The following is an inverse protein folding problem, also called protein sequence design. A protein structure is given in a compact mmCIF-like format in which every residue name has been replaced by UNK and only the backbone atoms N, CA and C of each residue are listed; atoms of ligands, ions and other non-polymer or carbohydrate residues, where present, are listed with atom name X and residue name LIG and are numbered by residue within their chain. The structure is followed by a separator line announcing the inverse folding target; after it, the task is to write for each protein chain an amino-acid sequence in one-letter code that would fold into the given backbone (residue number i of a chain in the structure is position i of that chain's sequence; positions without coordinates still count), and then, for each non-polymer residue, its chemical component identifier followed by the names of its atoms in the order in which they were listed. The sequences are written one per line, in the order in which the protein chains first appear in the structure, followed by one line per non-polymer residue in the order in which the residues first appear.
data_IF_508776534735
#
_entry.id   IF_508776534735
#
_cell.length_a   1.000
_cell.length_b   1.000
_cell.length_c   1.000
_cell.angle_alpha   90.00
_cell.angle_beta   90.00
_cell.angle_gamma   90.00
#
_symmetry.space_group_name_H-M   'P 1'
#
loop_
_entity.id
_entity.type
_entity.pdbx_description
1 polymer ?
#
# COMPACT_ATOMS: atom_id res chain seq x y z
N UNK A 1 32.87 -10.57 30.80
CA UNK A 1 31.93 -9.79 31.41
C UNK A 1 30.98 -8.89 31.16
N UNK A 2 29.74 -9.66 30.91
CA UNK A 2 28.28 -9.04 31.06
C UNK A 2 27.75 -8.25 31.44
N UNK A 3 27.69 -6.73 30.56
CA UNK A 3 27.10 -5.75 31.15
C UNK A 3 25.50 -5.75 31.22
N UNK A 4 25.04 -5.90 32.46
CA UNK A 4 23.14 -6.16 32.35
C UNK A 4 22.75 -4.36 31.92
N UNK A 5 21.82 -4.34 31.34
CA UNK A 5 21.29 -3.01 30.73
C UNK A 5 20.26 -2.94 31.66
N UNK A 6 19.81 -2.07 32.14
CA UNK A 6 18.68 -1.88 33.42
C UNK A 6 17.08 -1.77 32.72
N UNK A 7 16.31 -2.58 32.78
CA UNK A 7 14.95 -3.00 32.37
C UNK A 7 14.31 -1.83 33.00
N UNK A 8 14.40 -1.13 34.19
CA UNK A 8 14.09 -0.28 34.88
C UNK A 8 13.63 1.25 35.39
N UNK A 9 14.50 1.74 33.97
CA UNK A 9 14.85 3.17 33.44
C UNK A 9 13.71 3.51 32.42
N UNK A 10 13.54 2.05 31.72
CA UNK A 10 11.83 2.45 30.76
C UNK A 10 10.38 2.20 31.45
N UNK A 11 10.38 1.58 32.98
CA UNK A 11 9.43 1.65 33.52
C UNK A 11 9.01 3.19 34.51
N UNK A 12 9.71 3.78 34.24
CA UNK A 12 9.55 5.30 35.18
C UNK A 12 9.44 6.07 34.25
N UNK A 13 9.73 5.86 33.03
CA UNK A 13 9.39 6.82 32.42
C UNK A 13 7.97 6.74 31.62
N UNK A 14 7.49 5.64 31.69
CA UNK A 14 6.07 5.63 30.77
C UNK A 14 4.83 5.35 31.44
N UNK A 15 4.60 5.41 33.15
CA UNK A 15 3.49 5.08 34.18
C UNK A 15 3.21 6.54 33.93
N UNK A 16 3.42 7.70 33.67
CA UNK A 16 2.82 9.07 34.02
C UNK A 16 2.00 9.33 33.06
N UNK A 17 2.43 8.80 31.68
CA UNK A 17 1.69 9.24 30.35
C UNK A 17 -0.03 8.76 30.60
N UNK A 18 -0.02 7.42 30.89
CA UNK A 18 -1.29 6.50 30.70
C UNK A 18 -2.43 6.68 31.52
N UNK A 19 -2.00 8.37 32.61
CA UNK A 19 -3.87 8.66 33.51
C UNK A 19 -4.43 9.61 32.95
N UNK A 20 -4.29 10.24 31.59
CA UNK A 20 -4.35 11.50 31.22
C UNK A 20 -5.79 10.75 29.72
N UNK A 21 -5.29 9.89 29.47
CA UNK A 21 -6.38 9.45 28.06
C UNK A 21 -7.17 8.56 28.69
N UNK A 22 -7.89 8.05 29.62
CA UNK A 22 -9.26 7.37 29.75
C UNK A 22 -10.27 8.74 29.69
N UNK A 23 -10.15 9.78 30.19
CA UNK A 23 -11.22 10.58 30.51
C UNK A 23 -12.20 11.49 29.17
N UNK A 24 -11.59 11.03 28.39
CA UNK A 24 -11.82 11.40 27.15
C UNK A 24 -12.34 10.53 25.78
N UNK A 25 -13.02 9.58 26.23
CA UNK A 25 -13.11 8.45 25.53
C UNK A 25 -14.69 8.14 25.37
N UNK A 26 -15.75 9.08 26.76
CA UNK A 26 -16.84 8.56 27.00
C UNK A 26 -17.76 9.67 26.26
N UNK A 27 -17.02 10.99 25.18
CA UNK A 27 -17.96 12.22 24.47
C UNK A 27 -17.73 11.71 23.30
N UNK A 28 -17.67 10.69 22.40
CA UNK A 28 -17.56 10.77 21.12
C UNK A 28 -18.76 10.00 20.59
N UNK A 29 -19.35 8.95 21.43
CA UNK A 29 -19.94 8.54 20.82
C UNK A 29 -21.57 8.74 20.47
N UNK A 30 -21.62 10.19 20.73
CA UNK A 30 -22.91 10.53 20.89
C UNK A 30 -23.65 11.82 20.15
N UNK A 31 -22.50 11.70 19.20
CA UNK A 31 -23.17 12.65 18.12
C UNK A 31 -23.36 12.15 16.39
N UNK A 32 -23.59 11.04 15.87
CA UNK A 32 -24.03 10.82 14.63
C UNK A 32 -25.38 10.20 14.82
N UNK A 33 -26.45 10.80 14.71
CA UNK A 33 -27.49 10.64 14.32
C UNK A 33 -28.01 11.99 13.85
N UNK A 34 -28.02 11.73 12.64
CA UNK A 34 -28.98 12.92 12.09
C UNK A 34 -28.57 13.29 11.16
N UNK A 35 -28.08 13.08 9.90
CA UNK A 35 -27.65 13.97 8.73
C UNK A 35 -28.89 13.09 7.57
N UNK A 36 -29.59 14.77 6.64
CA UNK A 36 -30.58 15.17 5.76
C UNK A 36 -30.32 13.96 4.20
N UNK A 37 -30.88 13.64 3.84
CA UNK A 37 -30.83 12.97 2.60
C UNK A 37 -30.16 13.43 1.36
N UNK A 38 -29.07 13.06 1.04
CA UNK A 38 -28.63 13.50 -0.19
C UNK A 38 -29.07 12.05 -1.08
N UNK A 39 -29.92 12.37 -2.15
CA UNK A 39 -30.64 11.44 -3.15
C UNK A 39 -29.54 10.91 -3.97
N UNK A 40 -29.83 9.73 -4.30
CA UNK A 40 -29.02 8.73 -4.60
C UNK A 40 -28.44 8.28 -6.48
N UNK A 41 -27.54 9.45 -6.42
CA UNK A 41 -26.98 8.65 -7.72
C UNK A 41 -26.61 7.62 -7.85
N UNK A 42 -26.73 7.13 -8.59
CA UNK A 42 -26.45 5.67 -8.29
C UNK A 42 -24.91 5.18 -8.69
N UNK A 43 -23.85 5.64 -7.90
CA UNK A 43 -22.72 5.21 -7.63
C UNK A 43 -22.16 4.09 -7.20
N UNK A 44 -22.00 3.11 -7.99
CA UNK A 44 -21.69 2.18 -7.87
C UNK A 44 -20.23 1.83 -6.72
N UNK A 45 -20.80 0.96 -6.34
CA UNK A 45 -19.65 0.64 -5.22
C UNK A 45 -18.23 0.28 -5.47
N UNK A 46 -16.77 0.44 -5.10
CA UNK A 46 -15.64 0.22 -5.60
C UNK A 46 -15.96 -1.34 -5.63
N UNK A 47 -16.73 -2.21 -4.80
CA UNK A 47 -16.84 -3.67 -4.83
C UNK A 47 -17.09 -3.93 -6.31
N UNK A 48 -18.70 -3.54 -6.12
CA UNK A 48 -19.23 -3.77 -7.75
C UNK A 48 -18.58 -3.54 -8.70
N UNK A 49 -17.54 -2.53 -9.16
CA UNK A 49 -16.65 -1.45 -10.02
C UNK A 49 -15.60 -3.13 -9.70
N UNK A 50 -15.13 -3.38 -9.21
CA UNK A 50 -14.05 -4.52 -9.17
C UNK A 50 -14.50 -5.72 -9.65
N UNK A 51 -15.84 -6.31 -9.15
CA UNK A 51 -16.71 -7.37 -9.43
C UNK A 51 -16.80 -7.60 -11.03
N UNK A 52 -17.42 -6.13 -11.47
CA UNK A 52 -17.49 -5.93 -12.82
C UNK A 52 -16.21 -6.11 -14.37
N UNK A 53 -15.04 -5.50 -13.55
CA UNK A 53 -13.68 -5.66 -13.93
C UNK A 53 -14.04 -6.81 -13.75
N UNK A 54 -13.13 -7.64 -13.16
CA UNK A 54 -13.09 -9.23 -13.29
C UNK A 54 -13.88 -9.82 -14.02
N UNK A 55 -15.17 -9.53 -13.77
CA UNK A 55 -16.21 -10.59 -14.85
C UNK A 55 -15.99 -10.38 -16.73
N UNK A 56 -15.34 -9.30 -16.98
CA UNK A 56 -14.99 -8.76 -18.00
C UNK A 56 -13.77 -9.28 -18.36
N UNK A 57 -12.56 -9.74 -17.72
CA UNK A 57 -10.84 -10.63 -17.39
C UNK A 57 -11.17 -11.42 -18.76
N UNK A 58 -10.44 -11.71 -19.69
CA UNK A 58 -9.84 -13.29 -19.59
C UNK A 58 -8.67 -13.78 -19.13
N UNK A 59 -9.01 -14.55 -17.78
CA UNK A 59 -8.51 -14.53 -16.70
C UNK A 59 -6.97 -15.77 -17.37
N UNK A 60 -7.34 -16.41 -18.07
CA UNK A 60 -6.67 -17.78 -18.72
C UNK A 60 -5.50 -17.34 -19.54
N UNK A 61 -5.89 -15.75 -20.06
CA UNK A 61 -4.92 -15.16 -21.25
C UNK A 61 -3.59 -14.56 -20.17
N UNK A 62 -4.47 -13.62 -19.45
CA UNK A 62 -3.70 -12.89 -18.16
C UNK A 62 -2.97 -14.07 -17.52
N UNK A 63 -3.58 -15.01 -16.68
CA UNK A 63 -2.17 -15.85 -16.20
C UNK A 63 -1.28 -16.37 -17.32
N UNK A 64 -1.22 -16.75 -18.65
CA UNK A 64 -0.06 -17.23 -19.18
C UNK A 64 0.99 -16.07 -19.01
N UNK A 65 0.15 -14.86 -19.70
CA UNK A 65 1.10 -13.27 -19.35
C UNK A 65 1.70 -12.97 -18.05
N UNK A 66 1.12 -13.20 -17.24
CA UNK A 66 1.82 -13.00 -15.92
C UNK A 66 3.07 -14.24 -15.82
N UNK A 67 3.05 -15.25 -15.75
CA UNK A 67 4.19 -16.04 -16.26
C UNK A 67 4.74 -16.06 -17.20
N UNK A 68 4.93 -15.86 -18.26
CA UNK A 68 5.54 -15.48 -19.09
C UNK A 68 6.36 -14.42 -19.06
N UNK A 69 5.85 -13.35 -18.11
CA UNK A 69 6.61 -12.80 -17.70
C UNK A 69 7.39 -12.35 -16.34
N UNK A 70 7.83 -13.37 -15.96
CA UNK A 70 8.45 -14.03 -14.82
C UNK A 70 7.59 -13.30 -13.91
N UNK A 71 6.07 -13.66 -13.52
CA UNK A 71 5.75 -13.22 -12.42
C UNK A 71 5.12 -11.62 -12.11
N UNK A 72 4.81 -10.51 -13.56
CA UNK A 72 4.98 -9.06 -13.56
C UNK A 72 3.59 -9.34 -14.86
N UNK A 73 2.70 -8.80 -14.54
CA UNK A 73 1.39 -8.29 -15.27
C UNK A 73 1.03 -6.41 -15.10
N UNK A 74 0.72 -6.17 -16.34
CA UNK A 74 -0.04 -4.77 -16.07
C UNK A 74 -1.38 -5.16 -17.17
N UNK A 75 -2.30 -4.78 -16.45
CA UNK A 75 -3.89 -4.22 -17.37
C UNK A 75 -4.14 -2.87 -17.17
N UNK A 76 -4.15 -2.68 -18.27
CA UNK A 76 -4.65 -1.17 -18.31
C UNK A 76 -5.96 -1.19 -18.29
N UNK A 77 -6.31 -0.05 -17.49
CA UNK A 77 -7.90 0.16 -17.69
C UNK A 77 -8.83 -0.90 -16.90
N UNK A 78 -8.23 -1.38 -15.45
CA UNK A 78 -8.73 -2.15 -14.80
C UNK A 78 -10.06 -1.77 -14.50
N UNK A 79 -9.75 -0.40 -13.85
CA UNK A 79 -10.89 -0.08 -13.63
C UNK A 79 -11.42 1.30 -14.25
N UNK A 80 -12.60 1.89 -14.86
CA UNK A 80 -12.41 2.87 -15.83
C UNK A 80 -12.40 3.86 -15.35
N UNK A 81 -11.43 4.76 -16.15
CA UNK A 81 -11.05 5.97 -15.53
C UNK A 81 -11.47 7.13 -14.98
N UNK A 82 -12.80 6.81 -15.76
CA UNK A 82 -13.89 7.98 -14.72
C UNK A 82 -14.38 7.54 -14.20
N UNK A 83 -14.59 6.38 -13.59
CA UNK A 83 -15.06 5.82 -12.26
C UNK A 83 -13.93 6.49 -10.97
N UNK A 84 -12.68 5.98 -11.40
CA UNK A 84 -11.89 6.20 -10.59
C UNK A 84 -11.39 7.61 -9.99
N UNK A 85 -11.02 8.61 -11.60
CA UNK A 85 -11.61 10.23 -11.41
C UNK A 85 -12.30 10.62 -10.47
N UNK A 86 -13.82 10.06 -10.45
CA UNK A 86 -14.65 10.44 -9.84
C UNK A 86 -15.00 10.36 -8.08
N UNK A 87 -14.17 9.07 -8.08
CA UNK A 87 -14.09 8.01 -6.54
C UNK A 87 -13.11 8.40 -5.67
N UNK A 88 -11.78 7.35 -5.88
CA UNK A 88 -10.42 6.91 -5.55
C UNK A 88 -9.60 7.76 -5.95
N UNK A 89 -9.22 8.36 -6.96
CA UNK A 89 -8.37 9.97 -7.18
C UNK A 89 -8.65 11.22 -5.93
N UNK A 90 -10.35 11.61 -5.75
CA UNK A 90 -10.50 12.26 -5.30
C UNK A 90 -10.51 12.19 -3.25
N UNK A 91 -10.66 11.04 -3.14
CA UNK A 91 -10.42 10.20 -1.74
C UNK A 91 -9.02 10.55 -1.64
N UNK A 92 -8.10 9.87 -2.34
CA UNK A 92 -6.56 10.19 -2.39
C UNK A 92 -5.99 12.00 -2.20
N UNK A 93 -6.80 12.50 -3.02
CA UNK A 93 -6.30 14.37 -2.78
C UNK A 93 -6.81 14.90 -1.70
N UNK A 94 -7.79 14.08 -0.70
CA UNK A 94 -8.21 14.42 0.49
C UNK A 94 -7.10 13.94 1.68
N UNK A 95 -6.78 12.85 0.97
CA UNK A 95 -5.52 12.56 2.11
C UNK A 95 -4.32 12.99 1.92
N UNK A 96 -4.29 13.90 1.00
CA UNK A 96 -2.91 14.72 0.71
C UNK A 96 -2.25 15.13 2.03
N UNK A 97 -3.23 16.37 2.47
CA UNK A 97 -2.93 17.10 3.76
C UNK A 97 -2.53 16.48 4.78
N UNK A 98 -2.41 14.90 4.93
CA UNK A 98 -1.96 13.79 5.78
C UNK A 98 -1.02 13.30 5.45
N UNK A 99 -0.05 13.89 4.68
CA UNK A 99 0.74 12.93 3.57
C UNK A 99 2.14 13.33 4.43
N UNK A 100 3.29 12.40 4.89
CA UNK A 100 4.38 11.78 5.50
C UNK A 100 5.55 12.15 4.52
N UNK A 101 6.08 13.02 4.20
CA UNK A 101 7.24 13.27 3.22
C UNK A 101 8.63 12.53 3.80
N UNK A 102 9.38 11.42 3.23
CA UNK A 102 10.20 11.13 3.01
C UNK A 102 11.39 11.30 2.30
N UNK A 103 12.39 11.46 2.67
CA UNK A 103 13.84 11.68 1.91
C UNK A 103 15.01 10.52 2.68
N UNK A 104 15.49 9.57 1.41
CA UNK A 104 16.28 9.01 2.04
C UNK A 104 17.59 9.28 1.26
N UNK A 105 18.90 9.28 1.10
CA UNK A 105 19.75 10.33 0.40
C UNK A 105 19.90 9.08 -0.46
N UNK A 106 19.51 9.54 -2.73
CA UNK A 106 20.10 8.11 -3.31
C UNK A 106 18.99 7.15 -3.61
N UNK A 107 18.21 7.16 -2.61
CA UNK A 107 16.99 6.25 -2.59
C UNK A 107 15.83 6.30 -2.87
N UNK A 108 14.92 7.33 -2.00
CA UNK A 108 13.83 7.70 -2.17
C UNK A 108 13.45 9.44 -1.83
N UNK A 109 12.68 9.82 -2.46
CA UNK A 109 11.92 10.72 -2.10
C UNK A 109 10.29 11.19 -2.41
N UNK A 110 10.38 11.31 -1.81
CA UNK A 110 8.29 11.04 -1.85
C UNK A 110 7.53 11.34 -0.64
N UNK A 111 5.99 11.31 -0.84
CA UNK A 111 5.22 11.31 0.27
C UNK A 111 4.36 10.31 0.34
N UNK A 112 3.82 9.84 1.84
CA UNK A 112 3.19 8.40 1.73
C UNK A 112 1.87 8.88 2.41
N UNK A 113 0.84 8.11 2.70
CA UNK A 113 -0.31 7.47 3.73
C UNK A 113 -0.13 6.03 4.19
N UNK A 114 -0.12 6.06 5.18
CA UNK A 114 0.20 4.37 5.61
C UNK A 114 -1.28 4.32 5.93
N UNK A 115 -1.51 2.83 6.29
CA UNK A 115 -2.74 1.78 6.05
C UNK A 115 -3.71 2.11 6.93
N UNK A 116 -3.28 2.60 8.11
CA UNK A 116 -4.21 3.39 8.89
C UNK A 116 -4.56 4.40 8.94
N UNK A 117 -4.46 5.27 8.44
CA UNK A 117 -4.72 6.60 8.17
C UNK A 117 -5.63 6.43 6.70
N UNK A 118 -5.72 5.67 5.85
CA UNK A 118 -6.03 4.76 5.02
C UNK A 118 -7.90 4.90 5.31
N UNK A 119 -7.16 3.60 6.00
CA UNK A 119 -8.63 3.12 7.15
C UNK A 119 -9.40 4.02 7.65
N UNK A 120 -8.84 4.83 8.31
CA UNK A 120 -9.59 5.93 9.08
C UNK A 120 -10.66 6.75 8.03
N UNK A 121 -9.74 7.03 6.89
CA UNK A 121 -10.21 8.30 6.40
C UNK A 121 -10.71 8.40 5.04
N UNK A 122 -10.35 6.76 4.36
CA UNK A 122 -10.50 6.43 2.61
C UNK A 122 -11.55 4.95 3.15
N UNK A 123 -11.65 4.15 3.73
CA UNK A 123 -12.08 3.32 4.03
C UNK A 123 -12.66 2.14 2.15
N UNK A 124 -12.84 2.61 1.22
CA UNK A 124 -12.92 2.17 0.04
C UNK A 124 -11.82 1.58 -0.69
N UNK A 125 -10.44 2.09 0.06
CA UNK A 125 -9.29 1.56 -0.49
C UNK A 125 -9.09 0.23 0.31
N UNK A 126 -9.20 0.08 1.65
CA UNK A 126 -9.45 -1.12 2.32
C UNK A 126 -10.50 -2.18 2.00
N UNK A 127 -11.68 -1.53 1.52
CA UNK A 127 -12.62 -2.30 0.89
C UNK A 127 -12.08 -3.35 -0.25
N UNK A 128 -11.53 -2.82 -1.66
CA UNK A 128 -10.85 -3.33 -2.56
C UNK A 128 -9.69 -4.16 -1.82
N UNK A 129 -8.54 -3.92 -1.10
CA UNK A 129 -7.72 -4.53 -0.31
C UNK A 129 -8.36 -5.67 -0.33
N UNK A 130 -9.34 -5.75 0.53
CA UNK A 130 -10.08 -6.72 1.57
C UNK A 130 -10.86 -7.82 0.70
N UNK A 131 -11.20 -6.86 -0.56
CA UNK A 131 -12.13 -8.00 -1.33
C UNK A 131 -11.87 -9.54 -1.24
N UNK A 132 -12.72 -9.74 -1.64
CA UNK A 132 -12.66 -11.40 -2.03
C UNK A 132 -12.45 -12.18 -3.02
N UNK A 133 -13.60 -11.24 -4.02
CA UNK A 133 -13.35 -11.34 -5.45
C UNK A 133 -12.11 -10.99 -6.08
N UNK A 134 -11.49 -9.80 -5.65
CA UNK A 134 -10.10 -9.59 -6.07
C UNK A 134 -8.83 -10.22 -5.46
N UNK A 135 -9.33 -10.63 -4.11
CA UNK A 135 -8.03 -11.38 -4.02
C UNK A 135 -8.39 -13.08 -4.51
N UNK A 136 -9.42 -13.71 -4.87
CA UNK A 136 -9.53 -14.44 -5.60
C UNK A 136 -8.92 -14.66 -6.82
N UNK A 137 -9.07 -13.54 -7.66
CA UNK A 137 -8.66 -13.14 -9.26
C UNK A 137 -7.05 -13.60 -9.03
N UNK A 138 -6.34 -12.67 -8.39
CA UNK A 138 -5.07 -12.59 -7.56
C UNK A 138 -4.27 -14.26 -7.75
N UNK A 139 -5.24 -14.93 -6.94
CA UNK A 139 -5.01 -16.05 -6.53
C UNK A 139 -5.07 -16.97 -7.97
N UNK A 140 -5.72 -16.63 -8.86
CA UNK A 140 -5.88 -17.30 -10.01
C UNK A 140 -4.92 -16.86 -10.69
N UNK A 141 -4.55 -15.97 -10.90
CA UNK A 141 -3.04 -15.37 -12.12
C UNK A 141 -1.88 -15.86 -11.19
N UNK A 142 -1.83 -15.82 -9.82
CA UNK A 142 -0.71 -15.84 -8.87
C UNK A 142 -0.15 -17.53 -9.39
N UNK A 143 -1.17 -18.37 -9.11
CA UNK A 143 -1.62 -19.69 -8.89
C UNK A 143 -0.53 -20.08 -6.91
N UNK A 144 -0.80 -19.13 -5.99
CA UNK A 144 -0.29 -19.29 -4.89
C UNK A 144 -1.77 -18.41 -4.30
N UNK A 145 -1.93 -19.03 -2.89
CA UNK A 145 -2.95 -18.83 -1.79
C UNK A 145 -2.11 -17.28 -1.13
N UNK A 146 -2.34 -16.00 -1.84
CA UNK A 146 -2.64 -14.93 -0.95
C UNK A 146 -3.09 -14.46 0.35
N UNK A 147 -2.92 -14.08 1.11
CA UNK A 147 -2.96 -13.86 2.45
C UNK A 147 -3.03 -12.12 2.42
N UNK A 148 -3.72 -11.53 3.46
CA UNK A 148 -3.79 -9.92 3.79
C UNK A 148 -2.58 -10.17 4.73
N UNK A 149 -1.63 -9.13 4.55
CA UNK A 149 -1.02 -8.57 5.60
C UNK A 149 -1.11 -8.27 7.05
N UNK A 150 -0.46 -8.74 8.13
CA UNK A 150 -1.01 -8.17 9.55
C UNK A 150 -1.27 -6.80 9.61
N UNK A 151 -2.51 -6.75 10.18
CA UNK A 151 -3.38 -5.32 10.72
C UNK A 151 -2.54 -4.20 10.93
N UNK A 152 -1.16 -4.47 11.33
CA UNK A 152 -0.21 -3.77 12.00
C UNK A 152 1.11 -3.19 10.89
N UNK A 153 1.15 -3.85 9.45
CA UNK A 153 1.80 -3.31 8.55
C UNK A 153 1.31 -2.12 8.11
N UNK A 154 2.10 -0.52 8.22
CA UNK A 154 1.72 0.58 7.35
C UNK A 154 1.52 0.22 5.46
N UNK A 155 2.58 -0.89 4.98
CA UNK A 155 3.03 -1.06 3.46
C UNK A 155 1.35 -1.77 3.09
N UNK A 156 0.73 -2.24 4.36
CA UNK A 156 -0.43 -3.17 3.52
C UNK A 156 -1.16 -2.72 2.53
N UNK A 157 -1.84 -1.55 2.72
CA UNK A 157 -2.42 -0.77 1.75
C UNK A 157 -2.38 0.78 2.00
N UNK A 158 -1.27 1.37 1.20
CA UNK A 158 -0.84 2.91 1.38
C UNK A 158 -0.91 3.15 -0.10
N UNK A 159 -0.78 4.98 0.20
CA UNK A 159 -0.76 5.62 -0.43
C UNK A 159 0.63 6.54 -1.18
N UNK A 160 0.94 6.12 -1.65
CA UNK A 160 2.03 7.28 -2.26
C UNK A 160 2.38 8.34 -3.06
N UNK A 161 2.59 8.93 -2.76
CA UNK A 161 2.21 10.53 -3.74
C UNK A 161 3.66 11.19 -4.15
N UNK A 162 3.90 11.76 -5.39
CA UNK A 162 4.58 12.48 -6.11
C UNK A 162 4.37 13.46 -6.24
N UNK A 163 4.61 14.42 -5.40
CA UNK A 163 4.18 15.95 -5.64
C UNK A 163 5.08 17.15 -5.30
N UNK A 164 6.22 16.46 -5.56
CA UNK A 164 7.29 17.77 -5.69
C UNK A 164 8.54 17.28 -6.90
N UNK A 165 8.87 18.15 -7.35
CA UNK A 165 9.83 17.61 -8.65
C UNK A 165 11.29 17.01 -7.81
N UNK A 166 11.52 15.97 -8.77
CA UNK A 166 12.66 14.99 -8.05
C UNK A 166 11.53 14.14 -7.23
N UNK A 167 10.61 13.95 -6.86
CA UNK A 167 10.00 12.84 -6.40
C UNK A 167 10.05 11.69 -6.85
N UNK A 168 11.15 10.71 -6.42
CA UNK A 168 11.15 9.54 -7.20
C UNK A 168 11.79 8.09 -6.19
N UNK A 169 11.48 7.07 -6.39
CA UNK A 169 11.94 5.79 -5.79
C UNK A 169 13.13 5.21 -6.80
N UNK A 170 14.35 4.88 -5.93
CA UNK A 170 15.40 3.98 -6.98
C UNK A 170 14.98 2.52 -7.23
N UNK A 171 16.07 2.11 -7.51
CA UNK A 171 15.69 0.75 -8.09
C UNK A 171 15.54 0.15 -7.06
N UNK A 172 15.09 -1.03 -6.82
CA UNK A 172 15.15 -2.33 -5.29
C UNK A 172 14.12 -3.21 -5.89
N UNK A 173 14.12 -4.49 -5.13
CA UNK A 173 13.21 -5.28 -4.33
C UNK A 173 12.55 -4.69 -3.86
N UNK A 174 11.28 -5.50 -3.55
CA UNK A 174 10.19 -5.20 -2.57
C UNK A 174 10.87 -6.32 -1.04
N UNK A 175 11.62 -5.97 -0.53
CA UNK A 175 11.86 -7.43 0.16
C UNK A 175 11.02 -7.80 1.43
N UNK A 176 10.43 -8.64 1.63
CA UNK A 176 9.52 -9.24 2.16
C UNK A 176 10.58 -9.49 3.74
N UNK A 177 10.09 -9.06 5.19
CA UNK A 177 10.05 -9.63 6.17
C UNK A 177 9.31 -10.43 6.49
N UNK A 178 8.21 -11.00 5.73
CA UNK A 178 7.45 -12.04 6.56
C UNK A 178 8.47 -13.68 5.95
N UNK A 179 7.94 -14.56 5.90
CA UNK A 179 8.65 -16.00 5.76
C UNK A 179 7.88 -16.39 4.37
N UNK A 180 6.86 -15.92 4.00
CA UNK A 180 6.51 -16.14 2.74
C UNK A 180 7.13 -15.11 1.81
N UNK A 181 6.78 -15.04 0.26
CA UNK A 181 7.15 -14.53 -0.74
C UNK A 181 5.83 -13.37 -0.91
N UNK A 182 6.49 -11.92 -1.08
CA UNK A 182 5.41 -10.68 -1.44
C UNK A 182 5.22 -10.87 -2.32
N UNK A 183 3.83 -10.19 -2.97
CA UNK A 183 3.40 -9.51 -3.93
C UNK A 183 2.59 -8.35 -3.74
N UNK A 184 2.62 -7.22 -4.92
CA UNK A 184 3.29 -5.91 -4.85
C UNK A 184 1.61 -5.71 -5.39
N UNK A 185 0.93 -5.08 -5.30
CA UNK A 185 -0.37 -4.79 -6.36
C UNK A 185 -0.42 -3.42 -6.61
N UNK A 186 -0.33 -2.84 -7.62
CA UNK A 186 0.05 -0.97 -7.72
C UNK A 186 -1.25 -0.41 -8.59
N UNK A 187 -2.24 0.15 -8.25
CA UNK A 187 -3.16 0.57 -9.02
C UNK A 187 -3.08 2.42 -9.30
N UNK A 188 -2.50 2.94 -10.21
CA UNK A 188 -3.13 4.19 -10.72
C UNK A 188 -4.14 4.87 -9.99
N UNK A 189 -3.87 6.24 -9.59
CA UNK A 189 -4.96 6.81 -9.17
C UNK A 189 -5.36 8.46 -10.07
N UNK A 190 -3.84 8.95 -9.83
CA UNK A 190 -3.67 10.08 -10.66
C UNK A 190 -2.44 10.20 -11.15
N UNK A 191 -2.41 10.64 -12.59
CA UNK A 191 -1.21 10.36 -13.10
C UNK A 191 -1.16 12.14 -14.28
N UNK A 192 -0.63 12.94 -14.22
CA UNK A 192 -0.15 14.66 -14.79
C UNK A 192 1.53 14.68 -14.84
N UNK A 193 2.13 13.65 -14.89
CA UNK A 193 3.05 13.14 -15.09
C UNK A 193 3.61 13.24 -16.39
N UNK A 194 4.53 14.13 -17.00
CA UNK A 194 5.11 13.83 -18.47
C UNK A 194 6.18 12.47 -18.64
N UNK A 195 7.29 12.37 -16.98
CA UNK A 195 8.45 11.73 -16.95
C UNK A 195 7.97 10.00 -15.81
N UNK A 196 7.52 10.72 -14.74
CA UNK A 196 7.63 9.74 -13.64
C UNK A 196 6.92 9.12 -13.79
N UNK A 197 7.49 7.66 -14.37
CA UNK A 197 7.15 6.35 -14.48
C UNK A 197 7.66 5.14 -13.74
N UNK A 198 6.66 4.23 -13.59
CA UNK A 198 7.14 2.95 -12.94
C UNK A 198 8.26 2.27 -14.29
N UNK A 199 9.47 2.42 -13.55
CA UNK A 199 10.25 1.07 -14.73
C UNK A 199 10.58 -0.44 -13.89
N UNK A 200 10.99 -0.90 -14.68
CA UNK A 200 11.12 -2.65 -14.11
C UNK A 200 11.81 -2.98 -15.29
N UNK A 201 13.05 -4.25 -14.40
CA UNK A 201 13.68 -4.93 -15.60
C UNK A 201 13.23 -6.57 -15.17
N UNK A 202 12.16 -7.09 -15.87
CA UNK A 202 12.02 -8.14 -16.21
C UNK A 202 13.01 -9.56 -16.13
N UNK A 203 12.91 -10.33 -15.46
CA UNK A 203 14.31 -11.36 -15.67
C UNK A 203 15.69 -10.94 -15.45
N UNK A 204 15.23 -10.10 -14.89
CA UNK A 204 16.94 -9.55 -14.02
C UNK A 204 18.03 -10.11 -13.66
N UNK A 205 17.54 -11.46 -12.73
CA UNK A 205 18.02 -12.31 -12.31
C UNK A 205 17.88 -13.85 -12.76
N UNK A 206 17.25 -14.10 -13.66
CA UNK A 206 17.02 -15.22 -14.33
C UNK A 206 18.25 -15.70 -14.69
N UNK A 207 19.01 -17.05 -14.43
CA UNK A 207 19.96 -17.74 -15.23
C UNK A 207 20.09 -17.58 -16.70
N UNK A 208 20.64 -17.37 -17.92
CA UNK A 208 20.60 -17.05 -19.19
C UNK A 208 19.72 -16.69 -19.65
N UNK A 209 18.66 -15.48 -19.42
CA UNK A 209 17.71 -14.72 -19.59
C UNK A 209 18.19 -12.85 -19.85
N UNK A 210 17.89 -12.74 -20.72
CA UNK A 210 18.31 -10.73 -20.84
C UNK A 210 17.19 -10.68 -20.00
N UNK A 211 17.16 -9.05 -19.38
CA UNK A 211 16.45 -8.33 -19.11
C UNK A 211 16.09 -7.54 -19.91
N UNK A 212 14.72 -7.36 -19.60
CA UNK A 212 13.34 -6.84 -20.01
C UNK A 212 12.87 -5.23 -19.48
N UNK A 213 13.80 -4.19 -20.25
CA UNK A 213 13.22 -3.24 -19.69
C UNK A 213 11.65 -2.90 -19.98
N UNK A 214 11.22 -2.08 -18.86
CA UNK A 214 9.63 -1.73 -19.03
C UNK A 214 9.18 -0.39 -18.27
N UNK A 215 8.51 0.43 -19.16
CA UNK A 215 8.23 2.01 -18.67
C UNK A 215 6.88 1.70 -18.85
N UNK A 216 5.92 1.86 -17.38
CA UNK A 216 4.60 2.09 -17.36
C UNK A 216 4.24 3.72 -16.67
N UNK A 217 3.41 4.16 -17.75
CA UNK A 217 3.12 5.54 -16.87
C UNK A 217 2.02 4.88 -15.64
N UNK A 218 1.39 4.07 -15.67
CA UNK A 218 0.32 3.90 -14.06
C UNK A 218 -0.66 4.43 -14.52
N UNK A 219 -1.65 5.54 -15.57
CA UNK A 219 -2.83 5.54 -15.74
C UNK A 219 -4.03 5.65 -14.28
N UNK A 220 -4.90 6.48 -14.43
CA UNK A 220 -6.25 6.09 -13.63
C UNK A 220 -6.40 4.80 -13.89
N UNK A 221 -6.85 3.82 -13.24
CA UNK A 221 -7.21 2.62 -13.32
C UNK A 221 -6.74 1.62 -13.64
N UNK A 222 -5.72 1.60 -13.88
CA UNK A 222 -4.67 0.92 -14.37
C UNK A 222 -3.78 -0.27 -13.04
N UNK A 223 -3.73 -1.81 -13.11
CA UNK A 223 -3.63 -2.14 -12.22
C UNK A 223 -1.99 -3.13 -12.90
N UNK A 224 -1.22 -3.28 -11.91
CA UNK A 224 0.47 -4.10 -11.97
C UNK A 224 0.19 -4.58 -10.69
N UNK A 225 0.59 -6.06 -11.07
CA UNK A 225 0.63 -7.20 -10.51
C UNK A 225 1.88 -8.05 -10.31
N UNK A 226 2.74 -8.01 -9.20
CA UNK A 226 4.19 -8.33 -9.68
C UNK A 226 4.55 -9.40 -8.13
N UNK A 227 5.45 -9.95 -8.53
CA UNK A 227 6.13 -10.75 -7.16
C UNK A 227 7.35 -9.93 -6.84
N UNK A 228 7.16 -9.06 -5.27
CA UNK A 228 7.99 -8.23 -4.95
C UNK A 228 9.30 -8.73 -4.81
N UNK A 229 9.90 -9.78 -4.55
CA UNK A 229 10.78 -10.53 -4.14
C UNK A 229 11.49 -10.99 -5.39
N UNK A 230 10.88 -10.75 -6.46
CA UNK A 230 11.26 -11.05 -8.01
C UNK A 230 11.49 -9.52 -9.24
N UNK A 231 11.03 -8.91 -8.96
CA UNK A 231 10.74 -7.85 -10.25
C UNK A 231 11.98 -6.53 -9.20
N UNK A 232 12.66 -6.23 -10.14
CA UNK A 232 13.90 -5.65 -9.90
C UNK A 232 13.11 -3.97 -10.42
N UNK A 233 12.78 -3.45 -9.63
CA UNK A 233 11.87 -1.56 -9.95
C UNK A 233 12.43 -0.34 -9.61
N UNK A 234 11.20 0.53 -9.90
CA UNK A 234 12.04 2.21 -9.49
C UNK A 234 11.19 3.15 -9.85
N UNK A 235 10.63 4.23 -9.18
CA UNK A 235 9.90 4.93 -9.90
C UNK A 235 10.94 6.47 -10.16
N UNK A 236 10.60 6.71 -11.84
CA UNK A 236 11.56 8.00 -12.12
C UNK A 236 10.96 9.13 -11.68
N UNK A 237 11.91 9.92 -11.12
CA UNK A 237 12.07 11.82 -10.83
C UNK A 237 10.75 12.16 -11.73
N UNK A 238 9.55 12.90 -10.92
CA UNK A 238 8.96 13.73 -11.09
C UNK A 238 9.83 15.12 -11.68
N UNK A 239 8.39 15.35 -12.57
CA UNK A 239 8.95 17.09 -13.25
C UNK A 239 8.59 18.21 -12.39
N UNK A 240 8.57 19.14 -12.77
CA UNK A 240 8.30 20.24 -12.22
C UNK A 240 6.61 20.20 -12.19
N UNK A 241 5.67 21.42 -11.63
CA UNK A 241 4.71 20.82 -11.78
C UNK A 241 3.33 20.08 -11.80
N UNK A 242 4.27 19.23 -11.75
CA UNK A 242 3.65 17.36 -11.93
C UNK A 242 3.39 16.88 -10.68
N UNK A 243 2.12 15.97 -10.85
CA UNK A 243 1.62 15.26 -9.49
C UNK A 243 1.44 13.75 -10.32
N UNK A 244 1.33 12.74 -9.14
CA UNK A 244 0.88 11.63 -9.56
C UNK A 244 0.88 10.74 -8.17
N UNK A 245 -0.29 9.64 -8.21
CA UNK A 245 -0.90 9.12 -6.90
C UNK A 245 -0.64 7.62 -7.18
N UNK A 246 -0.14 6.81 -6.61
CA UNK A 246 -0.68 5.41 -6.61
C UNK A 246 -1.11 4.52 -5.22
N UNK A 247 -2.05 3.82 -5.73
CA UNK A 247 -1.92 3.09 -4.39
C UNK A 247 -1.78 1.45 -4.35
N UNK A 248 -1.06 1.23 -3.20
CA UNK A 248 0.05 -0.12 -3.27
C UNK A 248 -0.71 -0.90 -2.29
N UNK A 249 -0.81 -2.24 -2.54
CA UNK A 249 -1.34 -3.44 -2.09
C UNK A 249 -0.34 -4.59 -1.52
N UNK A 250 -0.48 -4.55 -0.58
CA UNK A 250 0.58 -5.85 -0.16
C UNK A 250 0.08 -6.65 0.30
N UNK A 251 0.05 -8.54 -0.32
CA UNK A 251 -0.10 -9.49 -0.03
C UNK A 251 1.19 -10.33 0.18
N UNK A 252 1.12 -11.41 1.08
CA UNK A 252 1.66 -12.39 1.11
C UNK A 252 1.47 -13.71 0.96
N UNK A 253 2.16 -14.86 1.05
CA UNK A 253 1.93 -16.21 1.11
C UNK A 253 2.20 -16.74 2.39
N UNK A 254 2.94 -15.87 3.43
CA UNK A 254 2.75 -16.72 5.06
C UNK A 254 3.49 -15.15 5.46
N UNK A 255 2.07 -14.52 6.70
CA UNK A 255 1.98 -13.51 7.43
C UNK A 255 3.27 -13.66 8.83
N UNK A 256 3.54 -14.77 9.00
CA UNK A 256 4.37 -14.92 9.58
C UNK A 256 5.70 -13.53 9.36
N UNK A 257 5.73 -13.62 10.69
CA UNK A 257 7.67 -12.82 10.91
C UNK A 257 8.08 -12.79 12.01
N UNK A 258 9.11 -13.35 12.44
CA UNK A 258 10.17 -13.72 13.27
C UNK A 258 9.89 -12.11 14.66
N UNK A 259 10.02 -12.57 15.80
CA UNK A 259 10.21 -11.36 16.32
C UNK A 259 10.98 -9.82 16.23
N UNK A 260 12.47 -10.70 15.98
CA UNK A 260 13.35 -9.40 16.06
C UNK A 260 12.95 -8.97 14.36
N UNK A 261 12.70 -9.13 13.69
CA UNK A 261 12.67 -8.68 11.81
C UNK A 261 11.12 -8.04 12.04
N UNK A 262 10.15 -8.28 13.37
CA UNK A 262 9.37 -7.51 13.26
C UNK A 262 9.29 -6.39 13.87
N UNK A 263 10.45 -6.31 14.98
CA UNK A 263 11.15 -4.78 16.02
C UNK A 263 11.88 -4.19 14.59
N UNK A 264 12.54 -4.61 13.63
CA UNK A 264 13.39 -3.96 13.09
C UNK A 264 12.67 -3.13 11.86
N UNK A 265 11.45 -4.14 11.64
CA UNK A 265 10.40 -3.57 10.19
C UNK A 265 9.73 -1.77 10.53
N UNK A 266 9.55 -2.32 11.89
CA UNK A 266 8.34 -1.27 12.81
C UNK A 266 9.62 -0.05 12.72
N UNK A 267 10.83 -0.09 13.27
CA UNK A 267 11.63 0.91 13.38
C UNK A 267 11.57 1.27 12.03
N UNK A 268 12.52 1.20 10.69
CA UNK A 268 12.94 1.38 9.72
C UNK A 268 11.69 2.24 9.47
N UNK A 269 10.24 1.27 9.42
CA UNK A 269 8.74 2.22 8.85
C UNK A 269 8.76 3.76 9.06
N UNK A 270 8.57 3.31 11.21
CA UNK A 270 8.64 4.50 11.47
C UNK A 270 9.45 5.21 10.79
N UNK A 271 10.92 5.55 10.86
CA UNK A 271 11.83 6.45 10.57
C UNK A 271 11.43 6.97 8.94
N UNK A 272 11.69 6.06 8.20
CA UNK A 272 11.61 5.73 6.61
C UNK A 272 10.27 6.34 6.05
N UNK A 273 9.32 6.25 6.45
CA UNK A 273 8.14 5.77 5.76
C UNK A 273 6.71 6.69 6.21
N UNK A 274 6.46 6.52 7.74
CA UNK A 274 5.43 6.98 8.39
C UNK A 274 5.42 7.39 9.32
N UNK A 275 6.40 8.25 9.69
CA UNK A 275 7.11 9.31 11.30
C UNK A 275 6.13 8.49 12.34
N UNK A 276 6.90 8.57 13.50
CA UNK A 276 7.48 7.95 14.96
C UNK A 276 5.30 8.04 15.63
N UNK A 277 4.89 8.78 14.97
CA UNK A 277 3.14 8.68 15.54
C UNK A 277 2.96 7.47 14.97
N UNK A 278 3.07 6.71 13.80
CA UNK A 278 2.29 5.45 13.62
C UNK A 278 3.03 4.12 15.06
N UNK A 279 4.23 4.80 15.44
CA UNK A 279 4.58 3.13 16.36
C UNK A 279 3.67 3.21 17.71
N UNK A 280 3.32 4.53 18.21
CA UNK A 280 2.17 4.56 19.57
C UNK A 280 1.26 4.18 19.19
N UNK A 281 0.41 4.14 17.75
CA UNK A 281 -0.67 3.78 17.52
C UNK A 281 -0.85 2.33 17.58
N UNK A 282 0.47 1.61 16.62
CA UNK A 282 0.26 0.15 16.97
C UNK A 282 0.16 -0.34 18.68
N UNK A 283 0.54 0.04 19.79
CA UNK A 283 0.21 -0.75 20.44
C UNK A 283 -1.04 -0.29 21.37
N UNK A 284 -1.86 -0.18 20.64
CA UNK A 284 -3.14 -0.22 21.06
C UNK A 284 -4.18 -1.09 20.41
N UNK A 285 -4.03 -1.41 18.80
CA UNK A 285 -4.83 -2.97 18.52
C UNK A 285 -5.42 -3.36 19.00
N UNK A 286 -6.66 -3.58 19.50
CA UNK A 286 -7.33 -4.96 20.64
C UNK A 286 -7.01 -6.26 19.47
N UNK A 287 -6.37 -6.87 20.06
CA UNK A 287 -6.02 -8.70 20.18
C UNK A 287 -7.69 -8.61 19.73
N UNK A 288 -7.58 -9.10 18.35
CA UNK A 288 -8.91 -9.93 17.97
C UNK A 288 -9.17 -11.39 18.71
N UNK A 289 -10.36 -11.74 19.14
CA UNK A 289 -10.59 -12.70 19.77
C UNK A 289 -10.61 -13.48 18.79
N UNK A 290 -9.61 -15.08 19.03
CA UNK A 290 -9.99 -15.94 18.16
C UNK A 290 -11.46 -16.40 18.38
#
# INVERSE_FOLDING_TARGET
VIGYWPFDLLRRLLLPAMRHTLVLRTRYERRFTKGEGMSPTCTSSVTEAVERAIAALDLDRLEREYWDQNEFLYIPEFLPRDFVEATLAQQAQMLKSGLNRNYIPGHKKGGSVGYYAVMEKAPQFIDLYRSDAFRAMLNRLTKVNLLLCPDNDPHSCALYYYTEAGDHIGYHYDTSYYKGARYTILMGLLDQSKQCRLVCDLFKDVPGKQPVHRELATAPGDLVIFNGDKLWHAVTPLGEQEERIVLTMEYVTNPDMGAFKRLYSNLKDSFAYFGLRSVFKRAYAPRSQS
#
